data_IF_137257959531
#
_entry.id   IF_137257959531
#
_cell.length_a   1.000
_cell.length_b   1.000
_cell.length_c   1.000
_cell.angle_alpha   90.00
_cell.angle_beta   90.00
_cell.angle_gamma   90.00
#
_symmetry.space_group_name_H-M   'P 1'
#
loop_
_entity.id
_entity.type
_entity.pdbx_description
1 polymer ?
#
# COMPACT_ATOMS: atom_id res chain seq x y z
N UNK A 1 -5.54 -13.75 -4.48
CA UNK A 1 -4.54 -13.05 -3.99
C UNK A 1 -5.21 -12.08 -3.48
N UNK A 2 -5.96 -11.12 -3.97
CA UNK A 2 -5.94 -9.60 -3.70
C UNK A 2 -7.48 -10.03 -3.61
N UNK A 3 -8.42 -9.35 -2.70
CA UNK A 3 -9.58 -9.53 -2.75
C UNK A 3 -10.28 -8.59 -3.91
N UNK A 4 -11.57 -8.60 -4.37
CA UNK A 4 -12.35 -8.17 -5.39
C UNK A 4 -12.26 -6.91 -5.30
N UNK A 5 -12.57 -6.32 -3.94
CA UNK A 5 -12.15 -4.67 -4.44
C UNK A 5 -11.06 -4.20 -4.96
N UNK A 6 -9.94 -5.35 -4.22
CA UNK A 6 -8.26 -4.49 -4.85
C UNK A 6 -8.18 -4.92 -6.26
N UNK A 7 -8.36 -5.64 -7.07
CA UNK A 7 -9.09 -6.52 -8.11
C UNK A 7 -9.59 -5.00 -9.14
N UNK A 8 -10.41 -4.27 -8.79
CA UNK A 8 -10.90 -3.20 -9.22
C UNK A 8 -10.28 -2.42 -9.20
N UNK A 9 -9.07 -1.85 -8.31
CA UNK A 9 -8.26 -0.50 -7.46
C UNK A 9 -7.22 -0.46 -8.13
N UNK A 10 -6.93 -1.35 -8.61
CA UNK A 10 -5.62 -1.56 -9.16
C UNK A 10 -5.78 -0.93 -10.59
N UNK A 11 -5.02 -0.46 -10.84
CA UNK A 11 -5.14 0.18 -12.66
C UNK A 11 -4.94 -0.97 -13.26
N UNK A 12 -5.40 -0.87 -14.80
CA UNK A 12 -5.09 -1.97 -15.85
C UNK A 12 -4.29 -1.49 -16.80
N UNK A 13 -3.81 -2.07 -17.72
CA UNK A 13 -2.89 -1.06 -19.09
C UNK A 13 -3.22 -2.68 -19.47
N UNK A 14 -3.68 -2.53 -20.72
CA UNK A 14 -3.83 -3.74 -21.73
C UNK A 14 -4.68 -4.87 -21.27
N UNK A 15 -5.24 -4.55 -20.19
CA UNK A 15 -6.16 -5.80 -19.69
C UNK A 15 -4.99 -6.46 -18.64
N UNK A 16 -3.93 -6.18 -17.95
CA UNK A 16 -3.31 -6.37 -17.29
C UNK A 16 -3.10 -5.49 -15.74
N UNK A 17 -3.11 -5.84 -14.63
CA UNK A 17 -2.98 -5.16 -13.38
C UNK A 17 -1.17 -4.48 -13.37
N UNK A 18 -1.64 -3.24 -13.13
CA UNK A 18 -0.23 -2.80 -13.52
C UNK A 18 0.49 -2.43 -11.63
N UNK A 19 0.85 -3.76 -12.03
CA UNK A 19 1.75 -3.68 -10.68
C UNK A 19 3.29 -4.49 -11.02
N UNK A 20 4.16 -3.88 -10.17
CA UNK A 20 5.68 -4.39 -10.23
C UNK A 20 6.07 -5.47 -9.01
N UNK A 21 6.98 -6.27 -9.12
CA UNK A 21 7.46 -6.34 -8.08
C UNK A 21 9.17 -6.93 -8.30
N UNK A 22 9.99 -6.23 -6.92
CA UNK A 22 11.19 -6.40 -7.03
C UNK A 22 11.68 -6.92 -6.26
N UNK A 23 12.70 -7.74 -6.37
CA UNK A 23 13.81 -8.48 -5.73
C UNK A 23 14.81 -8.76 -5.42
N UNK A 24 15.49 -8.35 -4.37
CA UNK A 24 16.91 -8.08 -4.22
C UNK A 24 17.96 -8.97 -4.82
N UNK A 25 19.01 -8.78 -5.71
CA UNK A 25 20.10 -9.54 -6.54
C UNK A 25 21.05 -9.72 -5.44
N UNK A 26 21.28 -9.05 -4.24
CA UNK A 26 22.10 -9.69 -3.43
C UNK A 26 21.65 -9.51 -1.66
N UNK A 27 21.95 -10.29 -1.15
CA UNK A 27 21.39 -9.70 0.45
C UNK A 27 22.29 -8.29 0.75
N UNK A 28 21.57 -7.70 0.45
CA UNK A 28 22.14 -6.11 0.75
C UNK A 28 21.33 -5.40 1.51
N UNK A 29 20.21 -5.60 1.99
CA UNK A 29 19.66 -4.38 2.64
C UNK A 29 18.24 -5.08 4.24
N UNK A 30 17.20 -4.36 4.02
CA UNK A 30 16.25 -4.73 5.07
C UNK A 30 14.96 -4.76 4.44
N UNK A 31 15.07 -4.68 2.78
CA UNK A 31 13.53 -5.00 2.30
C UNK A 31 14.17 -6.11 0.89
N UNK A 32 13.12 -6.58 1.49
CA UNK A 32 13.55 -8.32 0.77
C UNK A 32 12.89 -8.56 -0.11
N UNK A 33 11.40 -7.98 -0.48
CA UNK A 33 10.73 -7.66 -1.75
C UNK A 33 9.38 -6.87 -1.89
N UNK A 34 10.13 -6.21 -2.80
CA UNK A 34 8.99 -5.03 -3.03
C UNK A 34 8.18 -5.10 -4.14
N UNK A 35 6.61 -4.93 -4.06
CA UNK A 35 5.60 -4.87 -5.08
C UNK A 35 5.13 -3.37 -4.58
N UNK A 36 4.73 -3.03 -5.82
CA UNK A 36 4.70 -1.64 -6.04
C UNK A 36 3.12 -2.03 -7.10
N UNK A 37 1.97 -1.36 -6.65
CA UNK A 37 0.57 -1.53 -7.44
C UNK A 37 0.04 -0.31 -8.10
N UNK A 38 -0.47 0.40 -8.58
CA UNK A 38 -0.96 1.67 -9.25
C UNK A 38 -2.27 1.25 -8.86
N UNK A 39 -2.71 2.78 -7.98
CA UNK A 39 -4.26 2.48 -8.21
C UNK A 39 -4.79 3.43 -8.25
N UNK A 40 -5.76 3.06 -9.17
CA UNK A 40 -7.03 4.09 -9.78
C UNK A 40 -7.14 5.25 -8.90
N UNK A 41 -6.97 7.01 -9.35
CA UNK A 41 -7.63 7.85 -9.26
C UNK A 41 -8.81 8.25 -7.90
N UNK A 42 -9.73 7.58 -8.23
CA UNK A 42 -10.92 6.99 -7.65
C UNK A 42 -11.20 6.23 -6.41
N UNK A 43 -9.87 5.29 -6.66
CA UNK A 43 -9.85 4.22 -5.53
C UNK A 43 -9.00 4.61 -4.29
N UNK A 44 -8.13 5.80 -4.07
CA UNK A 44 -7.28 6.46 -3.53
C UNK A 44 -7.72 6.82 -2.24
N UNK A 45 -8.46 7.25 -1.60
CA UNK A 45 -9.68 7.54 -0.89
C UNK A 45 -9.84 6.25 0.13
N UNK A 46 -10.67 5.60 -0.84
CA UNK A 46 -11.13 4.27 -0.01
C UNK A 46 -9.87 3.78 0.55
N UNK A 47 -9.07 3.34 -0.39
CA UNK A 47 -7.36 2.52 -0.06
C UNK A 47 -6.81 3.36 1.47
N UNK A 48 -6.41 4.80 1.45
CA UNK A 48 -6.11 5.42 2.19
C UNK A 48 -6.95 5.68 3.56
N UNK A 49 -7.81 5.35 3.28
CA UNK A 49 -9.25 5.15 4.27
C UNK A 49 -9.06 3.72 4.89
N UNK A 50 -9.17 2.54 4.54
CA UNK A 50 -9.21 1.35 5.25
C UNK A 50 -7.68 1.24 5.15
N UNK A 51 -6.77 1.39 5.06
CA UNK A 51 -5.44 0.87 4.97
C UNK A 51 -4.67 1.75 6.17
N UNK A 52 -4.72 2.90 6.47
CA UNK A 52 -4.18 3.95 7.63
C UNK A 52 -5.31 4.57 8.15
N UNK A 53 -6.70 4.35 8.02
CA UNK A 53 -7.58 5.22 8.87
C UNK A 53 -7.23 6.63 8.42
N UNK A 54 -7.13 6.80 7.20
CA UNK A 54 -6.74 8.49 6.96
C UNK A 54 -7.95 8.76 5.90
N UNK A 55 -8.75 10.37 6.35
CA UNK A 55 -9.75 10.78 5.65
C UNK A 55 -8.93 11.60 4.15
N UNK A 56 -9.53 11.45 3.30
CA UNK A 56 -8.81 12.57 2.38
C UNK A 56 -10.29 12.54 1.42
N UNK A 57 -9.77 14.15 1.44
CA UNK A 57 -11.31 14.88 0.73
C UNK A 57 -10.42 15.91 -0.83
N UNK A 58 -11.57 15.73 -1.33
CA UNK A 58 -10.99 16.92 -2.95
C UNK A 58 -11.78 18.05 -2.77
N UNK A 59 -11.44 19.27 -2.68
CA UNK A 59 -12.05 20.62 -2.87
C UNK A 59 -10.80 21.60 -4.16
N UNK A 60 -11.39 22.18 -4.98
CA UNK A 60 -10.50 22.99 -6.01
C UNK A 60 -9.64 21.95 -6.45
N UNK A 61 -9.81 20.80 -6.95
CA UNK A 61 -8.67 19.39 -7.27
C UNK A 61 -7.98 19.47 -6.62
N UNK A 62 -7.68 19.51 -5.49
CA UNK A 62 -6.55 19.00 -4.61
C UNK A 62 -6.76 18.38 -3.39
N UNK A 63 -6.22 17.61 -3.00
CA UNK A 63 -6.59 16.62 -1.62
C UNK A 63 -5.92 17.41 -0.69
N UNK A 64 -6.83 17.20 0.50
CA UNK A 64 -6.78 17.67 1.87
C UNK A 64 -7.08 16.31 2.77
N UNK A 65 -6.06 16.14 4.05
CA UNK A 65 -6.40 15.12 4.73
C UNK A 65 -7.26 15.82 5.96
N UNK A 66 -7.68 14.94 6.26
CA UNK A 66 -8.77 15.45 7.32
C UNK A 66 -8.66 15.13 8.59
N UNK A 67 -8.77 16.07 9.80
CA UNK A 67 -7.86 14.82 11.02
C UNK A 67 -9.31 14.87 11.88
N UNK A 68 -9.26 14.29 12.99
CA UNK A 68 -10.42 13.81 13.98
C UNK A 68 -11.18 14.66 14.36
N UNK A 69 -10.64 16.08 14.69
CA UNK A 69 -11.17 17.18 14.93
C UNK A 69 -11.55 18.09 13.60
N UNK A 70 -11.36 17.80 12.34
CA UNK A 70 -12.08 18.78 11.30
C UNK A 70 -10.88 19.92 11.02
N UNK A 71 -9.89 19.63 11.37
CA UNK A 71 -8.57 20.08 10.99
C UNK A 71 -8.12 19.67 9.48
N UNK A 72 -8.22 20.55 8.32
CA UNK A 72 -7.54 20.47 7.20
C UNK A 72 -6.49 20.48 7.00
N UNK A 73 -5.33 19.47 6.55
CA UNK A 73 -4.14 19.95 5.98
C UNK A 73 -3.79 19.60 4.30
N UNK A 74 -3.28 20.81 4.02
CA UNK A 74 -3.00 21.18 2.54
C UNK A 74 -1.33 19.79 2.43
N UNK A 75 -1.50 19.00 1.63
CA UNK A 75 -0.12 17.83 1.37
C UNK A 75 0.41 18.97 0.06
N UNK A 76 2.06 19.08 0.44
CA UNK A 76 2.88 19.79 -0.58
C UNK A 76 2.70 19.38 -1.73
N UNK A 77 4.05 18.49 -2.37
CA UNK A 77 3.82 17.94 -3.63
C UNK A 77 3.51 16.51 -3.63
N UNK A 78 3.73 16.25 -2.86
CA UNK A 78 3.57 14.41 -2.63
C UNK A 78 2.92 14.49 -0.92
N UNK A 79 2.08 13.33 -0.90
CA UNK A 79 1.27 12.98 0.52
C UNK A 79 2.28 11.33 0.49
N UNK A 80 3.05 11.28 1.45
CA UNK A 80 3.16 9.53 1.97
C UNK A 80 2.29 9.42 3.09
N UNK A 81 1.51 8.24 2.72
CA UNK A 81 1.17 7.62 4.21
C UNK A 81 1.89 6.30 4.51
N UNK A 82 2.26 5.87 6.13
CA UNK A 82 2.72 4.78 6.24
C UNK A 82 1.87 4.90 7.53
N UNK A 83 2.20 3.43 8.05
CA UNK A 83 1.68 3.00 9.53
C UNK A 83 0.27 2.03 9.15
N UNK A 84 0.38 1.70 8.10
CA UNK A 84 -0.59 0.65 7.89
C UNK A 84 -1.62 -0.19 8.94
N UNK A 85 -2.36 -0.26 9.06
CA UNK A 85 -3.79 -1.14 10.00
C UNK A 85 -3.81 -2.64 10.07
N UNK A 86 -2.96 -4.09 10.95
CA UNK A 86 -3.30 -5.00 10.38
C UNK A 86 -4.47 -5.16 9.93
N UNK A 87 -5.79 -4.92 10.37
CA UNK A 87 -7.34 -4.98 10.21
C UNK A 87 -7.24 -4.61 8.92
N UNK A 88 -6.94 -3.45 8.59
CA UNK A 88 -7.03 -2.89 6.62
C UNK A 88 -6.23 -4.04 5.87
N UNK A 89 -5.18 -3.98 6.12
CA UNK A 89 -4.69 -5.07 5.61
C UNK A 89 -5.15 -6.13 5.16
N UNK A 90 -5.72 -6.92 6.43
CA UNK A 90 -6.23 -8.27 6.01
C UNK A 90 -7.52 -8.50 5.66
N UNK A 91 -8.11 -6.80 5.03
CA UNK A 91 -9.78 -6.60 5.05
C UNK A 91 -9.89 -6.46 3.66
N UNK A 92 -8.16 -5.48 3.20
CA UNK A 92 -8.13 -4.63 1.48
C UNK A 92 -7.09 -5.78 0.77
N UNK A 93 -5.97 -6.31 1.47
CA UNK A 93 -5.07 -7.31 1.13
C UNK A 93 -5.51 -8.37 0.61
N UNK A 94 -5.70 -8.89 1.51
CA UNK A 94 -6.51 -10.30 1.81
C UNK A 94 -5.17 -11.09 2.36
N UNK A 95 -5.58 -12.20 2.83
CA UNK A 95 -4.95 -13.13 3.73
C UNK A 95 -3.23 -13.39 3.27
N UNK A 96 -2.81 -13.70 1.80
CA UNK A 96 -2.05 -14.03 1.39
C UNK A 96 -0.63 -12.75 1.23
N UNK A 97 -1.32 -11.74 1.49
CA UNK A 97 -0.43 -10.43 1.13
C UNK A 97 -0.11 -10.05 2.68
N UNK A 98 -1.43 -10.58 3.80
CA UNK A 98 -0.88 -10.11 5.14
C UNK A 98 -0.08 -10.58 5.41
N UNK A 99 0.01 -12.68 5.40
CA UNK A 99 1.29 -13.49 5.81
C UNK A 99 2.66 -13.06 4.83
N UNK A 100 2.93 -12.39 4.45
CA UNK A 100 3.76 -11.95 3.24
C UNK A 100 4.59 -10.82 4.13
N UNK A 101 4.00 -10.09 4.37
CA UNK A 101 4.26 -8.61 5.39
C UNK A 101 4.77 -8.83 6.61
N UNK A 102 3.75 -9.77 7.15
CA UNK A 102 3.72 -11.14 8.42
C UNK A 102 5.64 -11.15 8.56
N UNK A 103 6.08 -11.78 7.44
CA UNK A 103 7.50 -12.55 7.12
C UNK A 103 8.53 -11.63 7.14
N UNK A 104 8.10 -10.53 6.87
CA UNK A 104 9.45 -10.04 6.21
C UNK A 104 10.09 -9.24 8.01
N UNK A 105 11.42 -9.06 7.08
CA UNK A 105 12.17 -8.44 8.60
C UNK A 105 11.72 -7.34 9.20
N UNK A 106 11.51 -5.88 8.48
CA UNK A 106 10.73 -4.99 8.95
C UNK A 106 9.81 -5.29 10.11
N UNK A 107 8.49 -6.05 9.61
CA UNK A 107 7.28 -5.97 10.16
C UNK A 107 7.85 -6.97 11.57
N UNK A 108 8.73 -8.19 11.21
CA UNK A 108 9.15 -8.50 12.72
C UNK A 108 9.80 -7.71 13.73
N UNK A 109 10.60 -7.24 12.87
CA UNK A 109 11.26 -5.94 14.25
C UNK A 109 10.31 -4.69 14.79
N UNK A 110 9.15 -4.26 14.13
CA UNK A 110 8.22 -3.25 14.58
C UNK A 110 7.56 -4.56 15.12
N UNK A 111 7.07 -5.41 15.45
CA UNK A 111 6.55 -6.40 16.58
C UNK A 111 7.39 -6.43 18.05
N UNK A 112 8.54 -6.78 17.35
CA UNK A 112 9.17 -6.75 18.48
C UNK A 112 9.53 -5.51 19.36
N UNK A 113 9.46 -4.20 19.00
CA UNK A 113 9.31 -2.78 19.56
C UNK A 113 7.32 -2.66 19.80
N UNK A 114 6.73 -3.19 19.56
CA UNK A 114 5.53 -3.22 20.17
C UNK A 114 4.52 -2.04 19.44
N UNK A 115 4.92 -2.08 18.04
CA UNK A 115 4.36 -1.29 16.92
C UNK A 115 3.21 -1.89 16.72
N UNK A 116 2.24 -1.19 16.63
CA UNK A 116 1.27 -2.08 16.31
C UNK A 116 0.09 -1.92 14.63
N UNK A 117 1.25 -0.60 14.12
CA UNK A 117 1.24 -0.40 12.62
C UNK A 117 2.32 -0.86 12.07
N UNK A 118 2.26 -0.79 10.48
CA UNK A 118 3.54 -0.97 9.97
C UNK A 118 3.77 0.01 8.82
N UNK A 119 4.85 0.14 8.49
CA UNK A 119 5.94 0.95 7.64
C UNK A 119 5.78 -0.14 6.11
N UNK A 120 5.51 -1.17 6.92
CA UNK A 120 5.63 -2.28 5.47
C UNK A 120 5.05 -2.29 4.34
N UNK A 121 3.85 -1.46 4.86
CA UNK A 121 2.58 -0.95 3.45
C UNK A 121 3.14 0.56 3.53
N UNK A 122 2.97 1.19 2.40
CA UNK A 122 3.19 2.56 2.07
C UNK A 122 2.14 3.07 1.03
N UNK A 123 1.54 4.08 1.08
CA UNK A 123 0.62 4.45 -0.23
C UNK A 123 1.22 6.37 -0.52
N UNK A 124 1.81 6.34 -1.72
CA UNK A 124 2.14 7.70 -2.27
C UNK A 124 1.36 8.25 -3.06
N UNK A 125 0.70 9.30 -2.73
CA UNK A 125 0.14 9.90 -3.55
C UNK A 125 0.41 11.43 -4.06
N UNK A 126 0.07 12.23 -5.51
CA UNK A 126 0.28 13.27 -5.57
C UNK A 126 -0.28 14.61 -5.44
N UNK A 127 -0.06 15.89 -5.82
CA UNK A 127 -1.08 16.70 -5.24
C UNK A 127 -2.47 16.59 -5.95
N UNK A 128 -1.85 16.19 -7.66
CA UNK A 128 -3.34 16.28 -8.40
C UNK A 128 -4.05 14.95 -7.96
N UNK A 129 -5.41 15.38 -7.85
CA UNK A 129 -6.44 13.97 -7.51
C UNK A 129 -6.81 13.22 -8.27
N UNK A 130 -6.60 13.67 -10.01
CA UNK A 130 -6.64 12.72 -11.05
C UNK A 130 -5.41 12.34 -11.27
N UNK A 131 -4.27 12.17 -10.71
CA UNK A 131 -3.41 10.99 -10.53
C UNK A 131 -3.84 9.88 -9.09
N UNK A 132 -3.55 8.67 -9.97
CA UNK A 132 -3.65 7.54 -9.21
C UNK A 132 -2.60 7.79 -8.01
N UNK A 133 -3.00 6.71 -6.82
CA UNK A 133 -1.46 6.29 -5.92
C UNK A 133 -0.90 5.43 -6.54
N UNK A 134 0.39 5.15 -5.41
CA UNK A 134 1.19 3.61 -5.95
C UNK A 134 1.62 3.21 -4.44
N UNK A 135 0.61 2.42 -4.14
CA UNK A 135 0.50 1.42 -3.23
C UNK A 135 1.91 0.55 -3.25
N UNK A 136 2.65 0.26 -2.07
CA UNK A 136 3.63 -0.18 -1.71
C UNK A 136 4.21 -1.23 -0.76
N UNK A 137 4.08 -2.49 -1.04
CA UNK A 137 4.27 -3.53 -0.25
C UNK A 137 5.71 -3.84 -0.16
N UNK A 138 6.86 -4.15 1.24
CA UNK A 138 7.36 -4.92 1.82
C UNK A 138 7.02 -6.33 2.71
N UNK A 139 7.77 -7.36 1.22
CA UNK A 139 7.11 -8.63 1.51
C UNK A 139 8.69 -9.55 2.22
N UNK A 140 8.32 -10.46 2.52
CA UNK A 140 9.31 -11.95 2.77
C UNK A 140 9.72 -12.25 1.31
N UNK A 141 11.10 -12.38 1.06
CA UNK A 141 11.29 -12.86 -0.05
C UNK A 141 10.51 -14.03 -0.68
N UNK A 142 10.47 -15.57 -0.13
CA UNK A 142 10.36 -16.39 -0.35
C UNK A 142 8.45 -16.41 -0.48
N UNK A 143 7.77 -16.24 -0.02
CA UNK A 143 6.46 -15.31 -0.27
C UNK A 143 6.06 -14.51 -1.54
N UNK A 144 7.52 -13.74 -1.42
CA UNK A 144 6.90 -13.23 -2.68
C UNK A 144 7.32 -13.68 -3.75
N UNK A 145 8.61 -14.65 -3.67
CA UNK A 145 8.26 -15.57 -4.78
C UNK A 145 6.79 -16.24 -5.56
N UNK A 146 6.44 -16.72 -4.33
CA UNK A 146 4.87 -17.75 -4.27
C UNK A 146 4.18 -16.96 -5.10
N UNK A 147 4.06 -15.63 -4.51
CA UNK A 147 3.21 -14.40 -5.05
C UNK A 147 3.22 -13.92 -7.01
N UNK A 148 4.77 -13.95 -7.14
CA UNK A 148 5.06 -13.50 -8.18
C UNK A 148 4.19 -14.86 -9.13
N UNK A 149 5.04 -16.02 -8.88
CA UNK A 149 4.51 -16.98 -9.38
C UNK A 149 2.75 -17.24 -9.96
N UNK A 150 2.15 -16.94 -8.68
CA UNK A 150 0.69 -16.69 -8.84
C UNK A 150 0.09 -15.70 -9.59
N UNK A 151 0.92 -14.38 -9.76
CA UNK A 151 0.24 -13.24 -10.29
C UNK A 151 0.96 -13.13 -11.79
N UNK A 152 2.18 -13.70 -12.32
CA UNK A 152 2.48 -13.49 -13.34
C UNK A 152 2.64 -14.82 -14.56
N UNK A 153 2.49 -16.21 -13.33
CA UNK A 153 2.09 -16.94 -14.27
C UNK A 153 1.34 -17.79 -14.56
#
# INVERSE_FOLDING_TARGET
IFPLYMCSAILKVDNKANLTMTFPAHDSGRIDCLMSLVILPNKVQNVARELFGVNLEIDGNIWYVILGNGVRLLPGLELHLQGAQNEGIVGLLGNSISSAIKGSPIRREEVREAMLATSCVTLIITRSPQEGGVLNLNLEVGEGFELKRALFD
#
